data_IF_332226405791
#
_entry.id   IF_332226405791
#
_cell.length_a   1.000
_cell.length_b   1.000
_cell.length_c   1.000
_cell.angle_alpha   90.00
_cell.angle_beta   90.00
_cell.angle_gamma   90.00
#
_symmetry.space_group_name_H-M   'P 1'
#
loop_
_entity.id
_entity.type
_entity.pdbx_description
1 polymer ?
#
# COMPACT_ATOMS: atom_id res chain seq x y z
N UNK A 1 -10.64 1.75 -22.40
CA UNK A 1 -10.38 0.68 -22.15
C UNK A 1 -11.59 -0.43 -21.69
N UNK A 2 -11.20 -1.53 -22.00
CA UNK A 2 -12.33 -2.34 -21.38
C UNK A 2 -12.40 -2.42 -19.74
N UNK A 3 -13.79 -2.08 -19.20
CA UNK A 3 -13.84 -2.67 -18.12
C UNK A 3 -13.18 -3.79 -17.34
N UNK A 4 -12.50 -3.81 -16.14
CA UNK A 4 -11.95 -5.86 -15.45
C UNK A 4 -13.30 -6.24 -15.43
N UNK A 5 -13.73 -7.57 -15.22
CA UNK A 5 -14.10 -8.51 -15.19
C UNK A 5 -14.42 -8.28 -13.62
N UNK A 6 -15.80 -8.38 -13.12
CA UNK A 6 -15.73 -8.34 -11.66
C UNK A 6 -15.22 -9.17 -10.80
N UNK A 7 -15.23 -11.05 -11.42
CA UNK A 7 -14.60 -11.75 -10.49
C UNK A 7 -13.25 -11.44 -10.46
N UNK A 8 -12.58 -11.14 -11.88
CA UNK A 8 -11.10 -10.54 -12.00
C UNK A 8 -10.73 -9.56 -10.84
N UNK A 9 -11.30 -8.69 -10.52
CA UNK A 9 -11.36 -7.59 -9.49
C UNK A 9 -11.08 -8.20 -8.04
N UNK A 10 -11.95 -9.37 -7.90
CA UNK A 10 -12.46 -9.94 -7.00
C UNK A 10 -11.46 -10.92 -6.72
N UNK A 11 -10.23 -11.47 -7.37
CA UNK A 11 -9.48 -12.27 -6.80
C UNK A 11 -8.37 -11.44 -6.62
N UNK A 12 -8.17 -10.24 -7.62
CA UNK A 12 -6.99 -9.36 -7.10
C UNK A 12 -7.30 -8.61 -5.85
N UNK A 13 -8.33 -8.29 -5.04
CA UNK A 13 -8.64 -7.78 -4.05
C UNK A 13 -8.28 -8.85 -2.95
N UNK A 14 -8.92 -10.36 -2.96
CA UNK A 14 -8.62 -11.16 -2.35
C UNK A 14 -7.33 -11.78 -2.06
N UNK A 15 -6.41 -11.18 -3.09
CA UNK A 15 -4.82 -11.53 -3.17
C UNK A 15 -4.45 -10.66 -2.74
N UNK A 16 -4.37 -9.59 -2.61
CA UNK A 16 -3.85 -8.03 -2.00
C UNK A 16 -3.85 -8.63 -0.40
N UNK A 17 -5.26 -9.10 -0.28
CA UNK A 17 -5.50 -8.75 1.22
C UNK A 17 -5.13 -9.58 2.10
N UNK A 18 -4.57 -10.95 1.48
CA UNK A 18 -4.00 -11.89 1.89
C UNK A 18 -2.43 -11.57 2.20
N UNK A 19 -1.87 -11.10 1.01
CA UNK A 19 -0.44 -10.68 1.20
C UNK A 19 -0.25 -9.18 2.09
N UNK A 20 -1.08 -8.67 1.95
CA UNK A 20 -0.86 -7.22 3.10
C UNK A 20 -1.09 -8.22 4.38
N UNK A 21 -2.22 -8.85 5.15
CA UNK A 21 -2.25 -9.26 6.03
C UNK A 21 -1.62 -10.13 6.53
N UNK A 22 -0.38 -11.02 5.60
CA UNK A 22 0.26 -11.46 5.70
C UNK A 22 1.55 -10.80 6.45
N UNK A 23 1.82 -10.31 6.03
CA UNK A 23 3.00 -8.82 5.80
C UNK A 23 3.20 -7.94 6.89
N UNK A 24 1.46 -7.62 7.13
CA UNK A 24 1.29 -6.85 8.58
C UNK A 24 1.17 -7.64 9.66
N UNK A 25 1.38 -8.73 9.95
CA UNK A 25 1.09 -9.76 10.95
C UNK A 25 2.95 -9.87 11.54
N UNK A 26 3.69 -10.34 10.12
CA UNK A 26 5.24 -10.28 10.19
C UNK A 26 5.53 -9.13 10.82
N UNK A 27 5.66 -7.75 10.29
CA UNK A 27 5.83 -6.39 11.07
C UNK A 27 5.52 -6.56 12.46
N UNK A 28 4.48 -6.60 12.59
CA UNK A 28 3.64 -6.96 14.26
C UNK A 28 4.72 -7.94 15.18
N UNK A 29 4.16 -9.22 14.72
CA UNK A 29 5.23 -10.00 15.46
C UNK A 29 6.90 -9.78 15.64
N UNK A 30 7.83 -9.36 14.67
CA UNK A 30 9.13 -9.35 14.81
C UNK A 30 9.05 -7.91 15.90
N UNK A 31 8.27 -6.84 15.26
CA UNK A 31 8.24 -5.95 16.70
C UNK A 31 8.01 -6.22 18.04
N UNK A 32 6.72 -7.28 18.07
CA UNK A 32 6.39 -7.36 19.69
C UNK A 32 7.74 -8.25 20.09
N UNK A 33 8.73 -8.69 19.17
CA UNK A 33 10.02 -10.19 19.46
C UNK A 33 11.00 -9.21 20.16
N UNK A 34 11.13 -7.71 18.75
CA UNK A 34 12.68 -7.04 19.11
C UNK A 34 11.61 -5.91 19.84
N UNK A 35 11.57 -6.24 21.22
CA UNK A 35 10.91 -4.99 22.23
C UNK A 35 12.29 -4.04 22.73
N UNK A 36 13.72 -3.69 21.90
CA UNK A 36 14.45 -3.21 22.05
C UNK A 36 13.75 -2.02 21.12
N UNK A 37 13.53 -0.94 22.21
CA UNK A 37 13.10 0.59 21.85
C UNK A 37 13.95 1.27 20.89
N UNK A 38 14.79 0.80 20.29
CA UNK A 38 15.49 1.50 19.26
C UNK A 38 15.48 1.21 18.08
N UNK A 39 14.53 0.07 18.00
CA UNK A 39 13.79 -0.12 16.57
C UNK A 39 12.48 -0.32 16.35
N UNK A 40 12.13 0.37 17.51
CA UNK A 40 10.36 0.83 17.58
C UNK A 40 10.22 1.99 16.63
N UNK A 41 10.80 2.99 16.12
CA UNK A 41 10.99 3.59 15.06
C UNK A 41 11.14 3.23 13.66
N UNK A 42 12.02 2.14 13.45
CA UNK A 42 11.65 1.63 12.35
C UNK A 42 10.92 0.69 11.46
N UNK A 43 10.12 0.12 12.70
CA UNK A 43 8.76 -0.68 12.87
C UNK A 43 7.38 0.34 12.33
N UNK A 44 7.75 1.55 13.33
CA UNK A 44 6.57 2.58 12.98
C UNK A 44 6.92 2.78 11.60
N UNK A 45 7.48 3.21 10.66
CA UNK A 45 8.07 3.66 9.50
C UNK A 45 7.22 2.74 8.61
N UNK A 46 7.54 0.93 9.38
CA UNK A 46 7.17 0.37 8.24
C UNK A 46 5.58 -0.17 8.19
N UNK A 47 4.96 -0.04 9.26
CA UNK A 47 3.70 -0.05 9.42
C UNK A 47 3.14 1.12 8.89
N UNK A 48 3.56 2.48 9.15
CA UNK A 48 3.22 3.17 8.54
C UNK A 48 2.96 3.44 6.80
N UNK A 49 4.23 2.65 6.18
CA UNK A 49 4.24 2.71 4.32
C UNK A 49 3.55 1.38 4.76
N UNK A 50 2.85 0.08 5.25
CA UNK A 50 1.78 -0.57 5.04
C UNK A 50 0.28 -0.05 4.52
N UNK A 51 -0.16 1.11 5.73
CA UNK A 51 -1.11 1.61 5.46
C UNK A 51 -1.13 2.58 4.39
N UNK A 52 -0.23 3.34 4.33
CA UNK A 52 -0.80 4.04 3.20
C UNK A 52 -0.30 3.90 1.85
N UNK A 53 0.52 2.39 1.79
CA UNK A 53 0.26 1.51 0.27
C UNK A 53 -1.10 0.88 -0.01
N UNK A 54 -1.79 0.44 1.22
CA UNK A 54 -3.21 -0.24 1.36
C UNK A 54 -4.02 0.95 0.73
N UNK A 55 -3.80 2.33 1.17
CA UNK A 55 -4.90 3.28 0.52
C UNK A 55 -4.44 3.70 -1.21
N UNK A 56 -3.17 3.77 -1.26
CA UNK A 56 -2.56 3.46 -2.74
C UNK A 56 -3.29 2.75 -3.14
N UNK A 57 -3.34 1.48 -3.29
CA UNK A 57 -3.97 0.68 -4.11
C UNK A 57 -5.12 0.43 -3.84
N UNK A 58 -5.89 0.82 -2.91
CA UNK A 58 -7.37 1.24 -2.72
C UNK A 58 -7.77 2.08 -3.76
N UNK A 59 -7.38 2.90 -4.22
CA UNK A 59 -6.96 3.90 -5.38
C UNK A 59 -7.42 3.93 -6.70
N UNK A 60 -6.07 2.75 -6.66
CA UNK A 60 -5.77 1.75 -8.32
C UNK A 60 -7.04 1.08 -8.42
N UNK A 61 -7.79 0.20 -7.23
CA UNK A 61 -8.46 -0.63 -7.55
C UNK A 61 -9.77 0.05 -8.00
N UNK A 62 -10.29 1.45 -7.23
CA UNK A 62 -11.50 2.20 -7.78
C UNK A 62 -11.01 2.69 -9.31
N UNK A 63 -10.19 2.86 -9.31
CA UNK A 63 -9.74 3.68 -11.05
C UNK A 63 -9.96 2.40 -11.63
N UNK A 64 -10.13 1.25 -11.84
CA UNK A 64 -9.68 0.19 -12.53
C UNK A 64 -11.11 -0.47 -12.45
N UNK A 65 -11.54 -0.23 -11.76
CA UNK A 65 -13.44 -0.90 -11.21
C UNK A 65 -14.44 -0.23 -11.92
N UNK A 66 -14.09 0.96 -12.27
CA UNK A 66 -14.99 2.03 -12.80
C UNK A 66 -15.80 1.32 -13.80
N UNK A 67 -17.15 0.72 -13.61
CA UNK A 67 -18.09 0.56 -14.58
C UNK A 67 -18.74 2.16 -15.19
N UNK A 68 -17.81 2.61 -16.18
CA UNK A 68 -18.91 4.18 -16.68
C UNK A 68 -20.09 4.01 -16.34
N UNK A 69 -20.97 4.63 -15.59
CA UNK A 69 -22.31 5.06 -15.94
C UNK A 69 -22.52 5.65 -17.69
N UNK A 70 -21.53 6.53 -17.83
CA UNK A 70 -21.31 7.50 -18.89
C UNK A 70 -19.91 7.83 -19.24
N UNK A 71 -19.90 7.25 -20.78
CA UNK A 71 -18.34 6.61 -21.12
C UNK A 71 -17.75 7.85 -21.76
N UNK A 72 -18.39 8.99 -21.66
CA UNK A 72 -17.90 10.20 -22.39
C UNK A 72 -16.97 10.90 -20.95
N UNK A 73 -17.39 11.02 -19.83
CA UNK A 73 -16.29 11.17 -18.86
C UNK A 73 -15.67 10.38 -17.95
N UNK A 74 -15.65 8.74 -18.39
CA UNK A 74 -14.95 7.76 -17.77
C UNK A 74 -13.55 8.37 -17.56
N UNK A 75 -12.68 9.08 -18.18
CA UNK A 75 -11.54 8.92 -18.31
C UNK A 75 -10.72 10.12 -17.26
N UNK A 76 -11.56 11.05 -17.09
CA UNK A 76 -11.08 12.08 -15.93
C UNK A 76 -10.98 11.63 -14.67
N UNK A 77 -12.66 10.81 -14.25
CA UNK A 77 -12.51 10.44 -13.12
C UNK A 77 -11.22 9.24 -12.61
N UNK A 78 -11.28 8.29 -13.50
CA UNK A 78 -10.44 6.88 -13.70
C UNK A 78 -8.61 8.19 -12.92
N UNK A 79 -8.62 8.82 -14.21
CA UNK A 79 -6.96 9.68 -14.45
C UNK A 79 -6.95 10.45 -12.69
N UNK A 80 -7.70 10.53 -12.54
CA UNK A 80 -8.07 11.33 -10.89
C UNK A 80 -8.09 10.46 -9.65
N UNK A 81 -8.32 8.76 -9.56
CA UNK A 81 -7.95 7.98 -8.55
C UNK A 81 -6.66 7.55 -9.38
N UNK A 82 -5.98 7.49 -10.37
CA UNK A 82 -4.61 6.76 -10.56
C UNK A 82 -3.57 7.74 -9.98
N UNK A 83 -3.82 9.35 -10.44
CA UNK A 83 -3.19 10.62 -9.67
C UNK A 83 -3.16 10.14 -8.28
N UNK A 84 -3.91 10.44 -7.48
CA UNK A 84 -4.02 10.03 -6.29
C UNK A 84 -3.28 8.80 -5.83
N UNK A 85 -3.19 7.90 -6.38
CA UNK A 85 -2.79 6.35 -6.38
C UNK A 85 -1.63 6.22 -6.28
N UNK A 86 -1.04 6.97 -7.24
CA UNK A 86 0.60 7.49 -7.75
C UNK A 86 1.64 8.47 -6.55
N UNK A 87 0.26 9.74 -6.10
CA UNK A 87 1.41 10.29 -4.80
C UNK A 87 1.11 9.81 -3.35
N UNK A 88 -0.03 8.87 -3.39
CA UNK A 88 -0.46 7.96 -1.78
C UNK A 88 0.98 6.78 -1.98
N UNK A 89 1.46 6.18 -3.41
CA UNK A 89 2.56 5.15 -3.83
C UNK A 89 3.54 5.92 -3.59
N UNK A 90 3.93 7.23 -3.98
CA UNK A 90 5.58 7.52 -3.76
C UNK A 90 5.74 8.01 -2.40
N UNK A 91 4.29 8.52 -1.87
CA UNK A 91 4.81 8.77 -0.25
C UNK A 91 4.65 7.24 0.75
N UNK A 92 4.10 6.92 0.27
CA UNK A 92 4.60 5.15 0.81
C UNK A 92 6.11 4.58 0.54
N UNK A 93 6.38 4.64 -0.41
CA UNK A 93 8.21 4.34 -0.94
C UNK A 93 8.81 5.39 0.19
N UNK A 94 8.41 6.74 0.51
CA UNK A 94 9.33 7.25 1.22
C UNK A 94 9.79 7.22 2.97
N UNK A 95 8.28 6.35 3.29
CA UNK A 95 8.42 5.82 5.02
C UNK A 95 9.00 4.54 4.46
N UNK A 96 8.99 4.13 3.18
CA UNK A 96 9.64 2.49 3.77
C UNK A 96 11.28 2.64 3.17
N UNK A 97 11.46 3.59 2.65
CA UNK A 97 13.12 3.78 2.64
C UNK A 97 13.09 4.47 3.45
N UNK A 98 12.93 4.85 4.72
CA UNK A 98 13.01 5.47 6.08
C UNK A 98 13.11 4.56 6.87
N UNK A 99 12.19 3.32 6.79
CA UNK A 99 12.03 2.31 7.50
C UNK A 99 13.30 1.82 7.04
N UNK A 100 13.76 1.05 6.52
CA UNK A 100 15.10 0.59 5.85
C UNK A 100 16.56 1.56 6.54
N UNK A 101 16.35 2.66 6.31
CA UNK A 101 17.65 3.25 6.83
C UNK A 101 17.94 3.62 8.25
N UNK A 102 16.49 3.23 8.62
CA UNK A 102 16.52 3.16 10.72
C UNK A 102 16.47 1.89 10.85
N UNK A 103 16.98 0.59 9.84
CA UNK A 103 17.29 -0.60 10.36
C UNK A 103 18.76 -0.95 10.15
N UNK A 104 19.33 -0.21 8.86
CA UNK A 104 20.42 -0.56 8.98
C UNK A 104 21.51 0.62 9.50
N UNK A 105 21.28 2.34 9.57
CA UNK A 105 21.73 3.32 10.57
C UNK A 105 22.00 2.92 11.82
N UNK A 106 21.18 1.87 12.43
CA UNK A 106 21.61 1.28 13.96
C UNK A 106 22.18 -0.22 14.07
N UNK A 107 22.50 -0.83 13.13
CA UNK A 107 23.62 -1.63 13.14
C UNK A 107 25.48 -0.96 12.84
N UNK A 108 25.42 0.01 14.41
CA UNK A 108 27.05 -0.27 14.66
C UNK A 108 27.18 -1.05 15.75
N UNK A 109 28.04 -1.84 15.91
CA UNK A 109 28.18 -2.11 17.58
C UNK A 109 29.03 -0.93 18.20
#
# INVERSE_FOLDING_TARGET
MLPMEQETIGMLVVGFCIVMGVSFLFVVLLWAKERKSEYRSAFGWMIAHLIIFSSAVSCFLKAISNRPLHPAMASEGNSLWLGIGGVLWAISMILFLAGIVSFCTRKRP
#
